data_IF_154936986178
#
_entry.id   IF_154936986178
#
_cell.length_a   1.000
_cell.length_b   1.000
_cell.length_c   1.000
_cell.angle_alpha   90.00
_cell.angle_beta   90.00
_cell.angle_gamma   90.00
#
_symmetry.space_group_name_H-M   'P 1'
#
loop_
_entity.id
_entity.type
_entity.pdbx_description
1 polymer ?
#
# COMPACT_ATOMS: atom_id res chain seq x y z
N UNK A 1 -1.28 -62.46 62.38
CA UNK A 1 -1.20 -63.46 64.09
C UNK A 1 0.00 -63.68 63.49
N UNK A 2 1.34 -63.58 64.47
CA UNK A 2 2.85 -63.86 64.33
C UNK A 2 2.61 -65.23 65.80
N UNK A 3 3.43 -65.71 65.96
CA UNK A 3 3.65 -66.83 66.70
C UNK A 3 5.68 -67.29 66.88
N UNK A 4 6.10 -67.21 67.96
CA UNK A 4 7.61 -67.66 67.95
C UNK A 4 7.27 -68.61 69.51
N UNK A 5 7.44 -70.00 69.02
CA UNK A 5 8.30 -71.05 70.31
C UNK A 5 9.19 -70.30 70.98
N UNK A 6 8.63 -70.54 72.66
CA UNK A 6 9.76 -70.19 73.13
C UNK A 6 10.85 -71.31 73.50
N UNK A 7 11.79 -71.37 73.15
CA UNK A 7 13.19 -72.51 73.63
C UNK A 7 13.21 -72.53 74.88
N UNK A 8 12.47 -74.10 75.24
CA UNK A 8 12.76 -74.83 76.31
C UNK A 8 11.69 -74.53 77.37
N UNK A 9 10.93 -74.36 76.78
CA UNK A 9 9.11 -74.41 77.19
C UNK A 9 8.27 -75.24 76.52
N UNK A 10 7.00 -75.43 76.46
CA UNK A 10 5.90 -75.98 76.13
C UNK A 10 4.82 -74.36 75.32
N UNK A 11 5.31 -73.19 75.40
CA UNK A 11 4.76 -72.01 75.38
C UNK A 11 5.05 -71.78 73.82
N UNK A 12 4.30 -70.96 73.18
CA UNK A 12 4.79 -70.02 72.56
C UNK A 12 4.02 -68.63 72.25
N UNK A 13 4.64 -67.61 72.12
CA UNK A 13 3.87 -66.05 72.55
C UNK A 13 3.39 -66.11 70.96
N UNK A 14 1.87 -65.26 70.69
CA UNK A 14 1.12 -65.10 70.28
C UNK A 14 0.63 -63.57 69.75
N UNK A 15 1.43 -62.79 69.05
CA UNK A 15 1.27 -61.30 69.36
C UNK A 15 -0.34 -61.27 67.81
N UNK A 16 -1.07 -61.10 68.27
CA UNK A 16 -2.14 -60.65 67.39
C UNK A 16 -2.79 -59.18 67.12
N UNK A 17 -2.48 -58.42 66.74
CA UNK A 17 -2.73 -57.36 65.70
C UNK A 17 -3.60 -56.89 65.85
N UNK A 18 -5.41 -56.46 66.30
CA UNK A 18 -6.61 -56.21 65.61
C UNK A 18 -6.31 -55.96 64.69
N UNK A 19 -7.47 -56.12 63.45
CA UNK A 19 -7.53 -55.17 62.24
C UNK A 19 -7.67 -53.85 62.31
N UNK A 20 -8.95 -53.89 63.45
CA UNK A 20 -9.31 -52.24 63.52
C UNK A 20 -8.54 -51.20 64.04
N UNK A 21 -7.25 -51.54 64.38
CA UNK A 21 -6.27 -50.35 64.54
C UNK A 21 -5.41 -49.90 63.58
N UNK A 22 -5.38 -50.32 62.76
CA UNK A 22 -4.54 -50.03 61.12
C UNK A 22 -5.61 -49.63 59.98
N UNK A 23 -6.83 -50.22 60.14
CA UNK A 23 -7.71 -49.94 59.04
C UNK A 23 -8.08 -48.58 59.02
N UNK A 24 -8.40 -47.74 59.48
CA UNK A 24 -8.45 -46.31 59.97
C UNK A 24 -7.64 -46.06 59.53
N UNK A 25 -6.24 -46.00 59.68
CA UNK A 25 -4.92 -45.23 59.63
C UNK A 25 -5.00 -45.41 58.10
N UNK A 26 -4.54 -46.28 57.23
CA UNK A 26 -4.79 -47.28 55.82
C UNK A 26 -6.15 -45.76 55.21
N UNK A 27 -7.06 -46.14 55.79
CA UNK A 27 -8.45 -45.53 54.74
C UNK A 27 -8.24 -44.06 54.99
N UNK A 28 -7.49 -43.63 55.69
CA UNK A 28 -6.92 -42.61 56.16
C UNK A 28 -6.39 -41.49 55.19
N UNK A 29 -4.54 -42.20 54.80
CA UNK A 29 -3.96 -42.19 54.17
C UNK A 29 -4.62 -42.13 52.72
N UNK A 30 -5.34 -43.25 52.19
CA UNK A 30 -5.95 -43.12 50.81
C UNK A 30 -6.82 -42.15 50.84
N UNK A 31 -7.52 -41.76 51.44
CA UNK A 31 -8.15 -40.27 51.22
C UNK A 31 -7.60 -38.96 50.91
N UNK A 32 -6.51 -38.90 52.03
CA UNK A 32 -5.17 -38.17 51.58
C UNK A 32 -4.61 -37.73 50.19
N UNK A 33 -4.45 -39.08 50.35
CA UNK A 33 -3.70 -39.35 49.17
C UNK A 33 -4.68 -39.05 47.27
N UNK A 34 -5.89 -39.64 47.50
CA UNK A 34 -7.15 -39.30 46.74
C UNK A 34 -7.02 -37.85 46.40
N UNK A 35 -7.66 -37.65 47.48
CA UNK A 35 -7.61 -35.34 47.52
C UNK A 35 -6.68 -34.90 47.43
N UNK A 36 -5.72 -35.16 47.31
CA UNK A 36 -4.37 -34.59 46.89
C UNK A 36 -3.91 -34.74 45.77
N UNK A 37 -4.14 -36.07 45.17
CA UNK A 37 -3.81 -35.98 43.71
C UNK A 37 -4.98 -35.27 42.51
N UNK A 38 -6.29 -34.95 43.43
CA UNK A 38 -7.42 -34.80 42.79
C UNK A 38 -7.25 -33.05 42.43
N UNK A 39 -6.69 -32.29 43.71
CA UNK A 39 -6.49 -31.45 43.90
C UNK A 39 -4.89 -30.76 42.95
N UNK A 40 -4.20 -31.48 42.88
CA UNK A 40 -3.27 -31.46 41.69
C UNK A 40 -3.84 -31.41 40.08
N UNK A 41 -4.35 -32.31 39.95
CA UNK A 41 -4.98 -32.11 38.64
C UNK A 41 -5.70 -31.11 38.37
N UNK A 42 -6.93 -30.60 39.37
CA UNK A 42 -7.51 -29.41 39.03
C UNK A 42 -6.62 -28.22 39.10
N UNK A 43 -5.36 -28.01 39.99
CA UNK A 43 -4.32 -27.05 39.29
C UNK A 43 -4.05 -26.72 38.29
N UNK A 44 -3.78 -28.12 37.76
CA UNK A 44 -2.74 -28.04 36.23
C UNK A 44 -3.51 -27.92 35.46
N UNK A 45 -5.24 -28.43 35.69
CA UNK A 45 -5.86 -27.70 34.38
C UNK A 45 -6.05 -26.61 34.74
N UNK A 46 -6.44 -25.93 35.58
CA UNK A 46 -6.84 -24.37 35.84
C UNK A 46 -5.25 -23.53 35.35
N UNK A 47 -4.19 -24.11 35.25
CA UNK A 47 -2.91 -23.54 35.04
C UNK A 47 -2.40 -23.58 33.52
N UNK A 48 -3.29 -24.75 33.04
CA UNK A 48 -3.09 -25.09 31.46
C UNK A 48 -4.47 -23.89 31.11
N UNK A 49 -4.92 -24.20 31.42
CA UNK A 49 -6.36 -23.00 30.72
C UNK A 49 -5.80 -21.84 30.75
N UNK A 50 -5.31 -21.22 31.73
CA UNK A 50 -4.66 -20.09 32.16
C UNK A 50 -4.00 -19.82 30.92
N UNK A 51 -2.76 -20.59 30.63
CA UNK A 51 -1.88 -20.34 29.94
C UNK A 51 -2.16 -20.56 28.40
N UNK A 52 -3.08 -21.12 27.85
CA UNK A 52 -3.87 -21.08 26.86
C UNK A 52 -4.33 -19.68 26.48
N UNK A 53 -5.34 -18.93 27.72
CA UNK A 53 -5.64 -17.62 27.44
C UNK A 53 -4.77 -16.74 27.36
N UNK A 54 -3.75 -16.84 27.99
CA UNK A 54 -2.51 -15.68 28.46
C UNK A 54 -1.80 -15.46 27.33
N UNK A 55 -1.03 -17.17 26.77
CA UNK A 55 -0.46 -16.08 25.59
C UNK A 55 -0.32 -17.14 23.97
N UNK A 56 -1.10 -18.22 24.31
CA UNK A 56 -1.83 -18.71 23.27
C UNK A 56 -2.51 -18.81 22.13
N UNK A 57 -3.43 -17.57 22.53
CA UNK A 57 -4.49 -16.90 21.83
C UNK A 57 -4.31 -15.92 21.29
N UNK A 58 -3.48 -14.50 22.26
CA UNK A 58 -2.64 -13.92 21.12
C UNK A 58 -1.67 -13.77 20.45
N UNK A 59 -0.70 -14.75 20.67
CA UNK A 59 0.21 -15.58 19.89
C UNK A 59 -0.57 -15.56 18.43
N UNK A 60 -1.29 -16.49 18.34
CA UNK A 60 -2.08 -17.03 16.81
C UNK A 60 -2.92 -15.90 16.68
N UNK A 61 -3.43 -14.66 17.52
CA UNK A 61 -4.50 -13.60 17.15
C UNK A 61 -3.67 -12.68 15.46
N UNK A 62 -2.51 -13.01 16.67
CA UNK A 62 -1.28 -11.98 15.84
C UNK A 62 -0.83 -12.63 14.83
N UNK A 63 -0.42 -13.92 14.76
CA UNK A 63 0.25 -14.74 13.45
C UNK A 63 -1.35 -14.54 12.40
N UNK A 64 -2.41 -15.14 12.70
CA UNK A 64 -2.92 -14.55 11.54
C UNK A 64 -3.56 -13.56 10.89
N UNK A 65 -3.34 -12.81 11.58
CA UNK A 65 -3.24 -11.24 11.49
C UNK A 65 -2.34 -10.78 10.43
N UNK A 66 -0.85 -11.15 10.88
CA UNK A 66 0.44 -10.74 10.22
C UNK A 66 -0.06 -11.71 8.84
N UNK A 67 -1.02 -12.56 8.85
CA UNK A 67 -0.68 -13.75 7.31
C UNK A 67 -2.13 -12.15 6.38
N UNK A 68 -3.12 -12.39 7.24
CA UNK A 68 -3.64 -11.11 6.76
C UNK A 68 -3.09 -10.27 5.84
N UNK A 69 -2.17 -9.43 7.05
CA UNK A 69 -1.37 -8.18 6.39
C UNK A 69 -0.34 -8.70 5.00
N UNK A 70 -0.07 -10.02 5.10
CA UNK A 70 0.22 -9.88 3.68
C UNK A 70 0.07 -10.58 2.68
N UNK A 71 -1.33 -10.67 2.67
CA UNK A 71 -2.65 -11.23 1.88
C UNK A 71 -2.96 -9.42 1.06
N UNK A 72 -2.21 -8.43 1.91
CA UNK A 72 -3.11 -7.06 1.70
C UNK A 72 -4.13 -6.86 1.90
N UNK A 73 -4.34 -7.68 3.31
CA UNK A 73 -5.48 -6.72 4.31
C UNK A 73 -5.05 -5.94 5.22
N UNK A 74 -4.98 -4.59 4.95
CA UNK A 74 -5.15 -3.09 5.61
C UNK A 74 -5.82 -3.11 6.52
N UNK A 75 -7.29 -3.34 6.45
CA UNK A 75 -8.60 -2.95 6.68
C UNK A 75 -9.13 -3.97 8.42
N UNK A 76 -8.79 -4.82 8.48
CA UNK A 76 -9.17 -5.67 9.49
C UNK A 76 -8.10 -5.43 11.02
N UNK A 77 -8.58 -5.11 11.79
CA UNK A 77 -8.46 -4.50 13.03
C UNK A 77 -7.51 -5.38 13.84
N UNK A 78 -6.68 -5.17 14.55
CA UNK A 78 -5.54 -5.93 15.46
C UNK A 78 -5.96 -6.20 16.93
N UNK A 79 -6.35 -7.51 17.65
CA UNK A 79 -6.79 -7.84 18.68
C UNK A 79 -5.75 -7.62 19.79
N UNK A 80 -5.94 -5.79 20.31
CA UNK A 80 -5.13 -5.46 21.24
C UNK A 80 -5.34 -6.16 22.73
N UNK A 81 -4.06 -6.39 23.12
CA UNK A 81 -4.04 -7.70 24.34
C UNK A 81 -3.29 -6.25 25.58
N UNK A 82 -4.37 -6.58 26.68
CA UNK A 82 -3.74 -5.56 27.96
C UNK A 82 -3.19 -6.72 29.12
N UNK A 83 -2.04 -7.42 28.93
CA UNK A 83 -1.27 -8.10 29.82
C UNK A 83 -0.56 -7.32 30.58
N UNK A 84 0.15 -6.29 30.02
CA UNK A 84 1.23 -5.89 30.82
C UNK A 84 2.54 -6.31 30.39
N UNK A 85 2.66 -6.84 29.44
CA UNK A 85 3.92 -7.83 28.90
C UNK A 85 4.26 -7.81 27.57
N UNK A 86 5.00 -8.24 27.12
CA UNK A 86 5.92 -8.25 25.64
C UNK A 86 4.92 -8.80 24.65
N UNK A 87 3.65 -9.35 25.03
CA UNK A 87 2.45 -9.02 24.19
C UNK A 87 1.53 -8.02 23.88
N UNK A 88 1.47 -7.12 25.12
CA UNK A 88 0.84 -5.62 25.09
C UNK A 88 1.96 -5.20 24.06
N UNK A 89 3.11 -5.28 24.20
CA UNK A 89 3.97 -3.88 23.33
C UNK A 89 3.88 -4.78 21.40
N UNK A 90 3.44 -6.08 21.74
CA UNK A 90 3.57 -6.45 20.65
C UNK A 90 2.27 -6.42 19.74
N UNK A 91 1.17 -6.48 20.28
CA UNK A 91 -0.03 -6.20 19.76
C UNK A 91 0.10 -4.78 19.34
N UNK A 92 0.47 -3.88 20.19
CA UNK A 92 0.41 -2.31 20.02
C UNK A 92 1.29 -2.14 18.88
N UNK A 93 2.20 -2.55 18.91
CA UNK A 93 3.63 -2.71 17.64
C UNK A 93 2.90 -2.85 16.03
N UNK A 94 2.43 -4.14 16.23
CA UNK A 94 1.77 -4.48 14.80
C UNK A 94 0.55 -3.32 14.75
N UNK A 95 -0.43 -3.12 15.58
CA UNK A 95 -1.47 -2.23 15.13
C UNK A 95 -0.69 -0.70 14.38
N UNK A 96 -0.07 -0.58 15.57
CA UNK A 96 0.70 1.11 14.67
C UNK A 96 1.14 1.08 13.67
N UNK A 97 2.26 -0.56 12.96
CA UNK A 97 2.67 -0.62 11.55
C UNK A 97 1.45 -0.93 10.75
N UNK A 98 0.43 -1.51 10.99
CA UNK A 98 -1.01 -1.57 9.90
C UNK A 98 -1.32 0.08 10.19
N UNK A 99 -1.61 0.94 11.15
CA UNK A 99 -2.46 2.19 10.83
C UNK A 99 -1.29 2.83 9.98
N UNK A 100 -0.54 2.78 9.94
CA UNK A 100 0.68 3.47 9.38
C UNK A 100 0.76 3.06 7.86
N UNK A 101 0.63 1.74 7.75
CA UNK A 101 0.63 1.52 5.94
C UNK A 101 -0.37 1.96 5.45
N UNK A 102 -1.92 1.60 6.02
CA UNK A 102 -2.74 1.83 6.07
C UNK A 102 -2.89 3.19 5.70
N UNK A 103 -2.01 4.48 6.53
CA UNK A 103 -2.58 5.67 6.23
C UNK A 103 -1.30 6.16 4.77
N UNK A 104 -0.31 5.55 4.56
CA UNK A 104 0.18 5.57 3.45
C UNK A 104 -0.17 5.08 2.32
N UNK A 105 -0.77 4.11 2.08
CA UNK A 105 -1.47 3.52 0.86
C UNK A 105 -2.55 3.97 0.81
N UNK A 106 -3.52 5.12 1.76
CA UNK A 106 -4.42 5.69 1.41
C UNK A 106 -4.12 7.28 0.89
N UNK A 107 -3.28 7.35 1.25
CA UNK A 107 -2.44 8.91 0.57
C UNK A 107 -2.19 9.06 -0.49
N UNK A 108 -1.35 7.56 -1.11
CA UNK A 108 -0.75 7.54 -2.47
C UNK A 108 -1.74 7.16 -3.24
N UNK A 109 -3.22 6.55 -2.53
CA UNK A 109 -3.97 6.37 -3.67
C UNK A 109 -5.29 7.64 -3.67
N UNK A 110 -5.12 8.50 -2.97
CA UNK A 110 -5.82 9.97 -2.86
C UNK A 110 -4.93 10.82 -4.27
N UNK A 111 -4.12 10.81 -3.92
CA UNK A 111 -2.63 11.71 -4.94
C UNK A 111 -2.92 10.87 -6.32
N UNK A 112 -2.77 9.86 -6.59
CA UNK A 112 -2.80 9.06 -7.32
C UNK A 112 -4.59 9.37 -8.29
N UNK A 113 -5.74 9.55 -7.69
CA UNK A 113 -6.80 9.59 -7.85
C UNK A 113 -7.17 10.85 -8.09
N UNK A 114 -6.47 12.15 -7.58
CA UNK A 114 -6.20 13.27 -8.12
C UNK A 114 -5.55 13.72 -9.40
N UNK A 115 -4.68 12.97 -8.97
CA UNK A 115 -3.56 13.12 -10.65
C UNK A 115 -4.44 12.57 -11.86
N UNK A 116 -4.98 11.38 -11.74
CA UNK A 116 -6.00 11.00 -12.51
C UNK A 116 -7.24 11.75 -13.47
N UNK A 117 -7.77 12.70 -11.86
CA UNK A 117 -8.85 13.64 -12.28
C UNK A 117 -8.36 15.01 -12.95
N UNK A 118 -6.84 14.75 -13.36
CA UNK A 118 -5.98 16.47 -14.14
C UNK A 118 -5.97 17.15 -12.88
N UNK A 119 -5.90 16.60 -11.46
CA UNK A 119 -5.58 17.75 -10.13
C UNK A 119 -3.46 17.22 -10.60
N UNK A 120 -2.52 18.54 -10.83
CA UNK A 120 -1.34 17.84 -10.59
C UNK A 120 -1.46 18.78 -9.54
N UNK A 121 -1.81 20.09 -8.77
CA UNK A 121 -1.43 20.55 -7.58
C UNK A 121 -1.78 19.59 -6.84
N UNK A 122 -1.50 18.95 -6.08
CA UNK A 122 -1.24 17.96 -5.40
C UNK A 122 -0.09 17.19 -4.58
N UNK A 123 -0.11 17.12 -3.21
CA UNK A 123 1.07 16.72 -2.22
C UNK A 123 0.86 15.28 -1.51
N UNK A 124 1.53 15.05 -1.71
CA UNK A 124 1.55 13.73 -0.48
C UNK A 124 1.33 14.46 1.00
N UNK A 125 0.49 14.35 1.64
CA UNK A 125 0.30 15.09 2.77
C UNK A 125 1.02 13.86 4.66
N UNK A 126 0.87 13.10 3.69
CA UNK A 126 1.66 11.78 4.88
C UNK A 126 2.92 12.23 5.51
N UNK A 127 3.22 12.10 6.85
CA UNK A 127 4.59 12.04 7.19
C UNK A 127 5.27 10.86 7.03
N UNK A 128 6.05 10.15 5.95
CA UNK A 128 6.52 8.99 5.61
C UNK A 128 7.48 8.44 6.40
N UNK A 129 7.49 7.47 7.11
CA UNK A 129 8.51 7.34 7.93
C UNK A 129 9.76 6.17 7.37
N UNK A 130 11.17 6.57 7.66
CA UNK A 130 12.02 5.37 7.32
C UNK A 130 12.37 5.60 5.78
N UNK A 131 12.49 4.17 5.22
CA UNK A 131 12.47 4.21 4.04
C UNK A 131 11.17 4.41 3.22
N UNK A 132 9.86 4.36 3.27
CA UNK A 132 8.80 5.33 3.16
C UNK A 132 9.05 6.36 2.31
N UNK A 133 9.78 7.70 3.23
CA UNK A 133 9.84 8.46 2.81
C UNK A 133 10.65 8.56 1.37
N UNK A 134 10.98 7.38 0.52
CA UNK A 134 11.37 7.56 -0.59
C UNK A 134 10.48 7.52 -1.85
N UNK A 135 9.31 6.95 -1.22
CA UNK A 135 7.97 7.08 -2.30
C UNK A 135 7.11 8.84 -1.83
N UNK A 136 7.37 8.99 -0.86
CA UNK A 136 6.92 10.82 -1.11
C UNK A 136 7.86 11.34 -1.95
N UNK A 137 8.93 11.37 -1.95
CA UNK A 137 9.83 12.01 -2.99
C UNK A 137 9.85 11.66 -4.14
N UNK A 138 9.41 10.00 -4.69
CA UNK A 138 9.56 9.85 -5.83
C UNK A 138 7.95 10.36 -6.63
N UNK A 139 6.80 10.44 -5.43
CA UNK A 139 5.98 10.78 -6.03
C UNK A 139 5.73 12.69 -6.35
N UNK A 140 6.23 12.75 -5.53
CA UNK A 140 6.95 14.29 -5.43
C UNK A 140 7.34 14.51 -7.12
N UNK A 141 8.47 13.84 -7.38
CA UNK A 141 9.44 14.09 -8.57
C UNK A 141 8.42 13.98 -9.75
N UNK A 142 7.69 13.03 -9.87
CA UNK A 142 6.85 13.08 -10.58
C UNK A 142 5.58 13.46 -11.06
N UNK A 143 4.75 14.54 -9.63
CA UNK A 143 4.06 15.51 -9.61
C UNK A 143 4.45 16.63 -10.63
N UNK A 144 5.89 16.76 -10.17
CA UNK A 144 6.55 18.08 -10.66
C UNK A 144 6.90 17.85 -12.27
N UNK A 145 7.45 16.63 -12.67
CA UNK A 145 7.52 16.24 -14.04
C UNK A 145 6.42 16.17 -14.81
N UNK A 146 5.09 16.22 -14.27
CA UNK A 146 4.23 15.94 -15.18
C UNK A 146 3.45 17.60 -15.76
N UNK A 147 3.63 18.15 -14.36
CA UNK A 147 3.32 19.79 -14.25
C UNK A 147 4.23 20.55 -15.42
N UNK A 148 5.37 20.22 -14.94
CA UNK A 148 6.86 20.84 -15.98
C UNK A 148 6.15 20.61 -17.41
N UNK A 149 5.72 18.96 -18.04
CA UNK A 149 5.67 18.53 -19.42
C UNK A 149 4.15 19.22 -19.60
N UNK A 150 3.02 19.32 -19.12
CA UNK A 150 2.09 20.12 -19.06
C UNK A 150 2.21 21.53 -19.73
N UNK A 151 2.87 22.26 -19.13
CA UNK A 151 3.02 23.97 -19.11
C UNK A 151 4.02 23.61 -20.10
N UNK A 152 4.68 22.50 -20.89
CA UNK A 152 5.73 22.69 -21.96
C UNK A 152 4.77 22.78 -22.97
N UNK A 153 3.40 21.98 -22.96
CA UNK A 153 2.69 21.63 -24.20
C UNK A 153 1.71 22.85 -23.94
N UNK A 154 0.98 23.46 -23.13
CA UNK A 154 0.63 24.91 -23.54
C UNK A 154 1.28 25.69 -24.23
N UNK A 155 2.91 26.00 -23.80
CA UNK A 155 3.64 27.09 -24.15
C UNK A 155 3.98 26.48 -25.66
N UNK A 156 3.83 25.35 -25.94
CA UNK A 156 4.14 24.64 -27.69
C UNK A 156 2.33 25.06 -28.29
N UNK A 157 1.50 24.49 -27.64
CA UNK A 157 0.10 24.87 -27.98
C UNK A 157 -0.22 26.53 -28.54
N UNK A 158 0.55 27.03 -27.40
CA UNK A 158 0.51 29.19 -27.68
C UNK A 158 1.12 29.55 -28.98
N UNK A 159 2.60 28.92 -29.04
CA UNK A 159 3.42 29.33 -30.08
C UNK A 159 2.82 28.48 -31.51
N UNK A 160 2.27 27.49 -31.22
CA UNK A 160 1.22 27.13 -32.87
C UNK A 160 0.21 27.61 -33.73
N UNK A 161 -0.32 28.24 -32.07
CA UNK A 161 -1.31 29.11 -32.31
C UNK A 161 -0.92 30.58 -33.27
N UNK A 162 -0.34 31.15 -32.77
CA UNK A 162 0.84 32.27 -33.33
C UNK A 162 1.20 32.02 -34.73
N UNK A 163 1.95 31.16 -34.86
CA UNK A 163 2.63 30.95 -35.81
C UNK A 163 1.16 30.35 -37.26
N UNK A 164 0.56 29.83 -36.55
CA UNK A 164 -1.00 29.56 -37.82
C UNK A 164 -1.12 30.89 -38.42
N UNK A 165 -1.81 32.00 -36.96
CA UNK A 165 -2.34 33.56 -37.46
C UNK A 165 -0.67 34.06 -38.43
N UNK A 166 0.22 34.12 -37.83
CA UNK A 166 0.99 34.57 -38.99
C UNK A 166 1.40 34.30 -40.16
N UNK A 167 1.08 32.32 -40.37
CA UNK A 167 1.00 32.11 -41.77
C UNK A 167 -0.37 32.64 -42.50
N UNK A 168 -1.32 33.01 -41.83
CA UNK A 168 -2.59 32.65 -42.49
C UNK A 168 -2.45 34.37 -43.16
N UNK A 169 -1.81 35.38 -42.47
CA UNK A 169 -0.77 36.98 -42.86
C UNK A 169 -0.48 36.85 -43.96
N UNK A 170 0.96 35.40 -44.05
CA UNK A 170 1.70 35.66 -44.99
C UNK A 170 0.94 35.19 -46.17
N UNK A 171 0.17 34.09 -46.53
CA UNK A 171 -0.65 33.48 -47.22
C UNK A 171 -1.76 34.45 -47.89
N UNK A 172 -1.77 35.60 -46.97
CA UNK A 172 -2.64 36.92 -47.50
C UNK A 172 -2.03 37.93 -48.24
N UNK A 173 -0.62 37.83 -47.97
CA UNK A 173 0.09 38.97 -48.53
C UNK A 173 0.04 38.35 -49.84
N UNK A 174 0.78 36.92 -50.23
CA UNK A 174 1.57 36.30 -50.86
C UNK A 174 0.35 36.30 -52.26
N UNK A 175 -0.92 36.17 -51.87
CA UNK A 175 -2.44 36.55 -52.68
C UNK A 175 -2.40 37.71 -53.37
N UNK A 176 -2.72 38.34 -52.49
CA UNK A 176 -2.33 40.84 -52.60
C UNK A 176 -1.17 40.14 -54.04
N UNK A 177 0.21 39.81 -54.02
CA UNK A 177 1.24 39.62 -54.49
C UNK A 177 1.05 39.00 -55.66
N UNK A 178 0.53 37.81 -55.62
CA UNK A 178 -0.28 37.48 -57.10
C UNK A 178 -0.86 37.79 -58.07
N UNK A 179 -2.00 38.82 -57.69
CA UNK A 179 -2.93 39.33 -58.09
C UNK A 179 -2.04 40.72 -58.69
N UNK A 180 -1.60 41.64 -58.09
CA UNK A 180 -0.43 42.96 -58.30
C UNK A 180 0.22 41.80 -59.79
N UNK A 181 0.80 40.58 -59.51
CA UNK A 181 1.48 40.13 -60.36
C UNK A 181 1.10 40.13 -61.98
N UNK A 182 -0.44 39.35 -61.75
CA UNK A 182 -1.34 39.16 -62.38
C UNK A 182 -1.43 40.47 -63.68
N UNK A 183 -1.93 41.43 -62.75
CA UNK A 183 -2.12 42.63 -63.51
C UNK A 183 -1.22 43.25 -64.44
N UNK A 184 0.09 43.15 -64.04
CA UNK A 184 1.39 43.78 -64.17
C UNK A 184 1.41 42.57 -65.46
N UNK A 185 1.90 41.34 -65.78
CA UNK A 185 1.16 40.68 -66.62
C UNK A 185 0.23 40.85 -67.81
N UNK A 186 -0.84 41.33 -67.57
CA UNK A 186 -1.62 41.66 -68.66
C UNK A 186 -1.32 42.80 -69.32
N UNK A 187 -0.82 44.10 -68.25
CA UNK A 187 -0.57 45.26 -69.23
C UNK A 187 0.92 45.03 -69.72
N UNK A 188 2.10 43.88 -69.43
CA UNK A 188 2.89 44.24 -70.23
C UNK A 188 2.37 43.30 -71.98
N UNK A 189 2.00 42.36 -71.56
CA UNK A 189 0.90 42.09 -73.04
C UNK A 189 0.45 42.80 -73.87
N UNK A 190 -0.40 43.95 -73.16
CA UNK A 190 -1.37 44.81 -73.77
C UNK A 190 0.19 45.72 -74.46
N UNK A 191 1.26 46.31 -73.87
CA UNK A 191 2.09 46.87 -74.44
C UNK A 191 2.96 45.99 -75.64
N UNK A 192 3.37 44.91 -75.50
CA UNK A 192 3.28 43.93 -76.16
C UNK A 192 2.91 43.65 -77.34
N UNK A 193 1.42 43.99 -77.51
CA UNK A 193 0.58 43.86 -78.24
C UNK A 193 0.87 45.10 -79.00
N UNK A 194 0.32 46.22 -78.54
CA UNK A 194 0.55 47.31 -79.42
C UNK A 194 2.07 47.89 -79.48
N UNK A 195 3.07 47.45 -79.77
CA UNK A 195 4.17 47.46 -80.00
C UNK A 195 4.09 46.85 -81.68
N UNK A 196 3.85 45.46 -80.98
CA UNK A 196 3.64 44.42 -82.60
C UNK A 196 2.78 45.12 -84.05
N UNK A 197 1.47 45.98 -83.28
CA UNK A 197 0.57 46.80 -84.19
C UNK A 197 1.47 48.05 -85.07
N UNK A 198 2.03 48.77 -84.04
CA UNK A 198 2.89 49.93 -84.50
C UNK A 198 4.24 48.99 -85.47
N UNK A 199 4.91 48.17 -85.21
CA UNK A 199 6.10 47.65 -86.10
C UNK A 199 5.29 46.94 -87.38
N UNK A 200 4.06 46.80 -87.27
CA UNK A 200 3.17 45.84 -88.52
C UNK A 200 2.65 47.47 -89.17
N UNK A 201 2.71 48.79 -88.81
CA UNK A 201 2.07 49.71 -89.56
C UNK A 201 3.27 50.81 -89.88
N UNK A 202 4.78 50.65 -89.10
CA UNK A 202 5.63 51.02 -89.62
C UNK A 202 6.03 50.20 -91.03
N UNK A 203 5.83 49.09 -91.23
CA UNK A 203 6.15 48.09 -92.14
C UNK A 203 5.63 48.39 -93.47
N UNK A 204 4.90 48.83 -93.32
CA UNK A 204 3.73 48.72 -94.55
C UNK A 204 3.68 50.27 -95.03
N UNK A 205 4.18 51.32 -93.97
CA UNK A 205 4.94 52.60 -94.92
C UNK A 205 6.18 52.75 -95.54
N UNK A 206 6.79 51.92 -95.65
CA UNK A 206 8.78 51.29 -95.80
C UNK A 206 8.50 51.23 -97.43
N UNK A 207 7.14 50.65 -98.19
CA UNK A 207 7.20 49.90 -99.57
C UNK A 207 6.42 50.93 -100.10
N UNK A 208 6.25 52.12 -99.43
CA UNK A 208 5.73 53.08 -100.50
C UNK A 208 6.82 54.04 -101.01
#
# INVERSE_FOLDING_TARGET
VAFSPIRGTQWSLVIQIPKSDYYPVISAALWVAILSTFAVLVISILLVLRLARSISRPVKSVTDRIVGLSDGDLQSEVDLVHTRDELDVLTRTLDDTVQSLNCYISDIQQVLTQVAGGNLNVEPQVDYKGDFSLIRASLSTILQSMEETISGFDAAASRLADMSEELNGQSGQLHQASVEQKESTEALVQEVTNVKDQLGHGSQSSDQ
#
